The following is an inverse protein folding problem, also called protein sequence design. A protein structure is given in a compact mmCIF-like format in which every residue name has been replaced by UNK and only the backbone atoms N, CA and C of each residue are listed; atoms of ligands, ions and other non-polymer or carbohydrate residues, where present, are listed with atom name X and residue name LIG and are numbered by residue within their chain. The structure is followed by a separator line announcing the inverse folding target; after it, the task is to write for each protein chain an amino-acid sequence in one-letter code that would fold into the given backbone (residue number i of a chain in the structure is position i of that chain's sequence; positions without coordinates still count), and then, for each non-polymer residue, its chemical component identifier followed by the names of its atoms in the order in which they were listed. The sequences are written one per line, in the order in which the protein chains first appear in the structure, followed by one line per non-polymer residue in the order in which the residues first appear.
data_IF_516032550908
#
_entry.id   IF_516032550908
#
_cell.length_a   1.000
_cell.length_b   1.000
_cell.length_c   1.000
_cell.angle_alpha   90.00
_cell.angle_beta   90.00
_cell.angle_gamma   90.00
#
_symmetry.space_group_name_H-M   'P 1'
#
loop_
_entity.id
_entity.type
_entity.pdbx_description
1 polymer ?
#
# COMPACT_ATOMS: atom_id res chain seq x y z
N UNK A 1 0.01 18.44 -6.25
CA UNK A 1 -0.15 17.98 -5.01
C UNK A 1 -0.71 16.68 -5.73
N UNK A 2 -0.13 14.95 -6.18
CA UNK A 2 -0.11 13.87 -6.70
C UNK A 2 -0.57 12.78 -6.38
N UNK A 3 -0.76 12.83 -4.59
CA UNK A 3 -1.29 12.06 -3.54
C UNK A 3 -2.84 11.96 -3.38
N UNK A 4 -3.16 10.83 -3.75
CA UNK A 4 -4.73 11.00 -3.03
C UNK A 4 -5.11 10.48 -1.97
N UNK A 5 -6.01 11.03 -0.62
CA UNK A 5 -6.64 10.43 0.27
C UNK A 5 -7.16 9.52 -0.05
N UNK A 6 -6.66 7.97 0.12
CA UNK A 6 -8.00 6.41 0.67
C UNK A 6 -7.51 6.08 1.82
N UNK A 7 -8.24 5.56 1.79
CA UNK A 7 -8.75 4.65 3.18
C UNK A 7 -7.75 3.67 3.75
N UNK A 8 -7.26 3.61 4.94
CA UNK A 8 -5.95 3.05 5.10
C UNK A 8 -6.46 2.08 6.62
N UNK A 9 -6.98 1.04 6.69
CA UNK A 9 -7.17 0.06 7.96
C UNK A 9 -8.55 1.21 8.74
N UNK A 10 -8.40 1.97 9.82
CA UNK A 10 -9.03 2.24 10.63
C UNK A 10 -9.51 4.18 10.38
N UNK A 11 -8.49 4.60 9.24
CA UNK A 11 -8.11 5.68 9.19
C UNK A 11 -8.06 5.96 7.51
N UNK A 12 -7.65 6.73 6.75
CA UNK A 12 -6.94 7.42 6.05
C UNK A 12 -5.17 7.71 5.95
N UNK A 13 -5.04 7.36 4.74
CA UNK A 13 -3.69 7.57 3.72
C UNK A 13 -3.49 8.44 2.81
N UNK A 14 -2.57 9.72 2.53
CA UNK A 14 -2.18 10.12 1.22
C UNK A 14 -1.45 9.17 0.78
N UNK A 15 -1.93 8.70 -0.22
CA UNK A 15 -1.32 7.42 -1.33
C UNK A 15 -1.23 8.05 -2.70
N UNK A 16 0.01 7.71 -3.58
CA UNK A 16 0.43 7.99 -4.55
C UNK A 16 0.10 6.62 -5.01
N UNK A 17 -1.26 7.17 -6.32
CA UNK A 17 -1.44 6.33 -7.43
C UNK A 17 -0.14 6.32 -9.07
N UNK A 18 0.95 5.76 -8.82
CA UNK A 18 1.52 5.40 -9.61
C UNK A 18 1.56 4.15 -10.20
N UNK A 19 1.18 3.27 -9.88
CA UNK A 19 1.22 2.14 -9.95
C UNK A 19 0.18 1.87 -11.24
N UNK A 20 -1.10 2.84 -11.52
CA UNK A 20 -1.77 2.95 -12.91
C UNK A 20 -0.96 3.34 -13.64
N UNK A 21 -0.04 4.33 -13.48
CA UNK A 21 0.93 4.69 -14.50
C UNK A 21 2.04 3.92 -15.05
N UNK A 22 2.52 2.94 -14.07
CA UNK A 22 3.43 1.92 -14.37
C UNK A 22 2.95 1.14 -15.61
N UNK A 23 1.77 0.81 -15.33
CA UNK A 23 0.82 -0.26 -15.79
C UNK A 23 0.82 -0.20 -17.07
N UNK A 24 0.34 0.89 -17.36
CA UNK A 24 0.10 2.02 -18.49
C UNK A 24 1.52 1.93 -19.13
N UNK A 25 2.76 2.57 -18.96
CA UNK A 25 3.88 2.93 -19.79
C UNK A 25 4.20 1.31 -20.29
N UNK A 26 4.26 0.40 -18.99
CA UNK A 26 5.44 -1.07 -18.86
C UNK A 26 4.46 -1.61 -19.37
N UNK A 27 3.20 -1.80 -19.71
CA UNK A 27 2.35 -3.19 -20.76
C UNK A 27 2.58 -4.37 -19.29
N UNK A 28 2.73 -4.24 -18.09
CA UNK A 28 3.28 -5.10 -17.25
C UNK A 28 2.07 -5.43 -16.64
N UNK A 29 1.85 -6.54 -15.50
CA UNK A 29 1.21 -6.64 -14.54
C UNK A 29 1.95 -6.83 -13.41
N UNK A 30 1.15 -6.19 -12.32
CA UNK A 30 1.98 -6.01 -10.83
C UNK A 30 1.50 -6.96 -10.11
N UNK A 31 2.49 -7.47 -9.24
CA UNK A 31 2.55 -8.96 -8.59
C UNK A 31 2.57 -8.15 -7.25
N UNK A 32 1.87 -8.18 -6.05
CA UNK A 32 2.47 -7.47 -4.40
C UNK A 32 2.90 -8.85 -3.94
N UNK A 33 3.58 -8.61 -3.64
CA UNK A 33 4.43 -9.67 -2.84
C UNK A 33 4.62 -8.64 -1.35
N UNK A 34 5.18 -9.79 0.23
CA UNK A 34 5.49 -9.16 1.11
C UNK A 34 6.38 -10.35 1.78
N UNK A 35 7.86 -9.73 2.47
CA UNK A 35 8.61 -10.50 3.13
C UNK A 35 8.58 -11.21 4.59
N UNK A 36 8.28 -11.95 5.28
CA UNK A 36 8.12 -12.22 6.15
C UNK A 36 9.38 -12.94 7.13
N UNK A 37 10.26 -12.58 8.04
CA UNK A 37 11.00 -13.64 8.73
C UNK A 37 10.64 -14.52 9.42
N UNK A 38 10.88 -15.36 9.36
CA UNK A 38 10.75 -16.25 11.28
C UNK A 38 11.72 -16.42 11.78
N UNK A 39 11.81 -15.55 12.88
CA UNK A 39 13.27 -15.98 14.06
C UNK A 39 13.29 -17.01 14.50
N UNK A 40 12.64 -18.04 14.13
CA UNK A 40 12.97 -19.06 15.33
C UNK A 40 13.75 -20.14 14.18
N UNK A 41 12.92 -20.06 13.09
CA UNK A 41 13.73 -21.08 11.77
C UNK A 41 14.97 -20.46 10.94
N UNK A 42 15.00 -19.00 11.61
CA UNK A 42 15.75 -17.98 10.67
C UNK A 42 15.63 -18.03 9.09
N UNK A 43 14.59 -18.40 8.58
CA UNK A 43 13.95 -18.22 7.20
C UNK A 43 13.50 -16.89 6.77
N UNK A 44 13.49 -16.53 5.65
CA UNK A 44 12.84 -15.28 4.99
C UNK A 44 11.40 -16.07 3.85
N UNK A 45 10.57 -16.04 4.33
CA UNK A 45 9.15 -16.32 3.65
C UNK A 45 8.94 -15.13 2.97
N UNK A 46 8.82 -15.28 1.37
CA UNK A 46 7.78 -13.81 0.59
C UNK A 46 6.59 -14.56 0.20
N UNK A 47 5.83 -13.93 0.54
CA UNK A 47 4.49 -14.37 0.61
C UNK A 47 3.81 -13.48 -0.98
N UNK A 48 3.63 -14.47 -2.20
CA UNK A 48 3.42 -13.67 -3.00
C UNK A 48 1.51 -13.52 -3.24
N UNK A 49 1.01 -12.34 -3.72
CA UNK A 49 -0.53 -12.31 -4.04
C UNK A 49 -0.54 -12.63 -5.54
N UNK A 50 -1.52 -12.76 -6.05
CA UNK A 50 -2.00 -12.77 -7.45
C UNK A 50 -1.91 -11.54 -8.09
N UNK A 51 -1.27 -11.90 -9.25
CA UNK A 51 -1.10 -10.09 -10.23
C UNK A 51 -2.86 -9.18 -9.31
N UNK A 52 -2.32 -8.13 -9.53
CA UNK A 52 -3.39 -6.72 -9.21
C UNK A 52 -4.12 -6.78 -10.74
N UNK A 53 -5.26 -6.39 -10.40
CA UNK A 53 -6.56 -6.44 -11.56
C UNK A 53 -5.57 -5.73 -12.42
N UNK A 54 -5.94 -5.82 -14.35
CA UNK A 54 -5.33 -5.14 -15.02
C UNK A 54 -6.59 -3.82 -15.74
N UNK A 55 -7.49 -3.79 -14.82
CA UNK A 55 -8.68 -2.75 -15.05
C UNK A 55 -7.56 -1.11 -14.12
N UNK A 56 -6.87 -1.99 -13.34
CA UNK A 56 -6.33 -0.78 -12.91
C UNK A 56 -5.55 0.24 -13.30
N UNK A 57 -5.29 0.23 -14.18
CA UNK A 57 -4.50 1.15 -15.73
C UNK A 57 -5.46 1.92 -15.93
N UNK A 58 -6.21 1.75 -15.87
CA UNK A 58 -7.71 2.50 -16.36
C UNK A 58 -8.28 3.38 -15.44
N UNK A 59 -8.33 3.06 -14.44
CA UNK A 59 -8.94 3.60 -13.02
C UNK A 59 -8.69 5.33 -12.94
N UNK A 60 -9.45 5.72 -12.17
CA UNK A 60 -9.01 6.94 -11.56
C UNK A 60 -8.31 6.98 -10.34
N UNK A 61 -7.45 7.80 -9.79
CA UNK A 61 -6.38 7.73 -9.18
C UNK A 61 -6.84 7.61 -7.63
N UNK A 62 -8.31 7.90 -7.06
CA UNK A 62 -8.50 7.88 -5.90
C UNK A 62 -8.87 6.01 -5.82
N UNK A 63 -9.17 5.40 -6.63
CA UNK A 63 -9.63 4.02 -7.09
C UNK A 63 -8.04 3.46 -6.72
N UNK A 64 -7.13 3.40 -7.81
CA UNK A 64 -6.03 3.21 -7.61
C UNK A 64 -5.27 3.45 -6.25
N UNK A 65 -5.33 4.56 -5.58
CA UNK A 65 -4.71 4.73 -3.99
C UNK A 65 -5.31 4.17 -3.34
N UNK A 66 -6.85 3.42 -3.17
CA UNK A 66 -7.39 2.79 -2.43
C UNK A 66 -7.19 1.02 -2.45
N UNK A 67 -6.72 0.74 -4.13
CA UNK A 67 -6.49 -0.89 -3.97
C UNK A 67 -4.74 -1.17 -3.75
N UNK A 68 -4.31 0.43 -3.76
CA UNK A 68 -2.66 0.00 -3.17
C UNK A 68 -2.99 -0.08 -1.57
N UNK A 69 -3.71 0.80 -1.11
CA UNK A 69 -3.81 0.87 0.64
C UNK A 69 -4.53 -0.54 0.94
N UNK A 70 -5.49 -1.17 0.10
CA UNK A 70 -5.93 -2.58 0.57
C UNK A 70 -5.36 -4.14 0.03
N UNK A 71 -4.28 -3.61 -0.67
CA UNK A 71 -3.24 -4.35 -1.10
C UNK A 71 -2.48 -4.66 -0.02
N UNK A 72 -2.06 -3.25 0.63
CA UNK A 72 -0.69 -3.51 1.88
C UNK A 72 -1.99 -4.43 3.38
N UNK A 73 -3.35 -3.37 3.49
CA UNK A 73 -3.60 -3.70 4.56
C UNK A 73 -3.80 -5.54 4.76
N UNK A 74 -3.92 -6.06 3.72
CA UNK A 74 -4.21 -7.70 3.11
C UNK A 74 -2.84 -8.66 3.53
N UNK A 75 -1.70 -7.76 3.21
CA UNK A 75 -0.27 -8.57 2.76
C UNK A 75 -0.07 -8.05 4.26
N UNK A 76 -0.25 -6.95 5.34
CA UNK A 76 0.54 -6.65 6.43
C UNK A 76 -0.40 -7.13 7.23
N UNK A 77 -1.71 -7.79 7.37
CA UNK A 77 -2.42 -7.93 8.37
C UNK A 77 -1.77 -9.15 9.34
N UNK A 78 -1.45 -10.10 8.37
CA UNK A 78 -0.90 -11.55 9.22
C UNK A 78 0.28 -11.24 10.25
N UNK A 79 0.88 -10.40 9.84
CA UNK A 79 2.68 -10.29 10.69
C UNK A 79 2.58 -8.80 10.73
N UNK A 80 1.51 -7.61 11.28
CA UNK A 80 1.74 -6.61 11.55
C UNK A 80 2.96 -6.01 12.02
N UNK A 81 3.48 -6.60 12.80
CA UNK A 81 5.01 -6.15 13.86
C UNK A 81 5.98 -6.45 12.77
N UNK A 82 6.21 -7.16 11.55
CA UNK A 82 7.05 -7.01 10.74
C UNK A 82 6.64 -6.01 9.43
N UNK A 83 5.93 -4.76 9.56
CA UNK A 83 5.67 -3.58 9.34
C UNK A 83 6.55 -2.47 9.27
N UNK A 84 6.79 -1.63 8.30
CA UNK A 84 7.35 0.06 8.10
C UNK A 84 7.07 0.61 9.05
N UNK A 85 6.17 0.22 10.44
CA UNK A 85 5.80 1.10 11.38
C UNK A 85 6.08 2.44 12.17
N UNK A 86 8.12 2.67 11.86
CA UNK A 86 8.97 3.65 12.29
C UNK A 86 8.79 5.07 10.98
N UNK A 87 7.95 4.10 10.06
CA UNK A 87 7.48 5.63 9.06
C UNK A 87 6.56 6.15 9.53
N UNK A 88 6.24 7.76 9.58
CA UNK A 88 5.54 8.45 9.84
C UNK A 88 4.17 8.65 8.51
N UNK A 89 3.62 7.63 8.37
CA UNK A 89 2.90 6.92 6.86
C UNK A 89 1.10 7.89 7.12
N UNK A 90 1.09 8.34 7.90
CA UNK A 90 -0.09 8.94 8.56
C UNK A 90 0.09 10.83 8.14
N UNK A 91 1.41 11.19 8.17
CA UNK A 91 1.94 12.55 8.71
C UNK A 91 1.14 13.57 7.63
N UNK A 92 0.96 13.12 6.06
CA UNK A 92 0.19 14.32 5.21
C UNK A 92 -1.61 13.79 5.79
N UNK A 93 -2.00 15.04 5.92
CA UNK A 93 -3.38 15.01 6.69
C UNK A 93 -4.34 16.11 5.70
N UNK A 94 -5.75 15.84 5.41
CA UNK A 94 -6.26 16.79 5.03
C UNK A 94 -6.47 18.22 5.99
N UNK A 95 -6.79 19.19 5.58
CA UNK A 95 -6.22 20.50 6.35
C UNK A 95 -7.14 20.50 7.48
N UNK A 96 -6.43 21.30 8.28
CA UNK A 96 -7.36 21.35 9.63
C UNK A 96 -7.11 20.21 10.81
N UNK A 97 -6.51 19.16 10.09
CA UNK A 97 -6.28 17.88 11.45
C UNK A 97 -4.76 17.77 11.65
N UNK A 98 -4.95 17.42 12.81
CA UNK A 98 -3.75 17.54 13.97
C UNK A 98 -3.06 16.43 13.27
N UNK A 99 -1.76 16.63 13.49
CA UNK A 99 -0.33 15.52 13.65
C UNK A 99 -1.10 14.56 14.16
N UNK A 100 -0.77 13.44 14.20
CA UNK A 100 -1.47 11.83 14.70
C UNK A 100 -0.13 11.24 15.38
N UNK A 101 1.14 12.12 15.33
CA UNK A 101 2.10 11.55 15.89
C UNK A 101 2.69 12.49 16.56
N UNK A 102 3.28 12.22 18.28
CA UNK A 102 4.20 13.03 19.07
C UNK A 102 5.56 13.91 18.33
#
# INVERSE_FOLDING_TARGET
EYSEFADFFATYKATLPIIGRLMNISQAMIIPLFPVYDEKKHLLTIEIRPPMDACIASADNKTIARQMNKTVEILVGPHPEQYVWVLKLLKTRKSNEADPYP
#
